data_IF_606175445010
#
_entry.id   IF_606175445010
#
_cell.length_a   1.000
_cell.length_b   1.000
_cell.length_c   1.000
_cell.angle_alpha   90.00
_cell.angle_beta   90.00
_cell.angle_gamma   90.00
#
_symmetry.space_group_name_H-M   'P 1'
#
loop_
_entity.id
_entity.type
_entity.pdbx_description
1 polymer ?
#
# COMPACT_ATOMS: atom_id res chain seq x y z
N UNK A 1 -0.20 5.99 0.48
CA UNK A 1 1.23 6.06 0.21
C UNK A 1 0.91 5.50 -1.48
N UNK A 2 2.00 5.72 -2.61
CA UNK A 2 1.65 4.89 -3.62
C UNK A 2 2.99 4.24 -4.25
N UNK A 3 2.60 3.14 -4.78
CA UNK A 3 3.73 2.10 -5.23
C UNK A 3 3.91 2.13 -6.63
N UNK A 4 5.26 2.34 -7.11
CA UNK A 4 5.93 2.98 -8.69
C UNK A 4 6.27 1.45 -8.96
N UNK A 5 6.12 0.38 -9.50
CA UNK A 5 6.68 -0.94 -10.27
C UNK A 5 7.55 -0.24 -11.28
N UNK A 6 9.32 -0.46 -11.08
CA UNK A 6 10.08 -0.27 -12.30
C UNK A 6 10.59 -1.43 -12.82
N UNK A 7 10.08 -1.29 -14.12
CA UNK A 7 10.61 -2.87 -14.86
C UNK A 7 10.89 -2.09 -16.43
N UNK A 8 11.22 -2.91 -17.53
CA UNK A 8 11.19 -2.40 -18.89
C UNK A 8 9.71 -2.54 -19.76
N UNK A 9 8.95 -2.36 -19.21
CA UNK A 9 7.60 -2.04 -18.93
C UNK A 9 6.98 -1.03 -18.72
N UNK A 10 5.85 -0.74 -18.88
CA UNK A 10 4.85 -0.07 -18.49
C UNK A 10 4.74 0.24 -16.80
N UNK A 11 5.02 1.39 -16.54
CA UNK A 11 5.11 1.87 -14.98
C UNK A 11 3.68 1.62 -14.71
N UNK A 12 3.09 0.77 -13.88
CA UNK A 12 2.28 0.58 -13.01
C UNK A 12 2.32 1.44 -11.84
N UNK A 13 1.42 2.16 -11.13
CA UNK A 13 0.91 3.03 -10.03
C UNK A 13 -0.08 2.44 -9.55
N UNK A 14 -0.09 1.88 -8.34
CA UNK A 14 -1.39 1.23 -7.28
C UNK A 14 -1.44 2.43 -6.08
N UNK A 15 -2.65 2.26 -5.67
CA UNK A 15 -2.83 2.46 -4.30
C UNK A 15 -2.53 1.98 -3.14
N UNK A 16 -1.35 2.50 -2.31
CA UNK A 16 -1.30 1.47 -0.62
C UNK A 16 -2.02 2.85 0.41
N UNK A 17 -3.15 1.93 0.87
CA UNK A 17 -3.58 2.35 2.21
C UNK A 17 -2.72 2.36 3.55
N UNK A 18 -1.87 0.94 3.29
CA UNK A 18 -0.96 0.92 4.26
C UNK A 18 0.53 0.10 3.96
N UNK A 19 1.44 0.08 4.52
CA UNK A 19 2.39 -0.31 4.25
C UNK A 19 3.26 -0.49 5.51
N UNK A 20 3.77 -2.22 5.49
CA UNK A 20 4.16 -2.38 6.77
C UNK A 20 5.36 -3.40 6.25
N UNK A 21 6.22 -3.43 6.89
CA UNK A 21 7.46 -4.32 7.26
C UNK A 21 7.11 -5.65 7.24
N UNK A 22 8.20 -6.78 6.69
CA UNK A 22 8.16 -8.07 6.99
C UNK A 22 8.99 -8.72 7.51
N UNK A 23 9.44 -10.05 7.96
CA UNK A 23 10.38 -10.64 8.43
C UNK A 23 11.49 -10.54 6.98
N UNK A 24 10.93 -10.83 5.87
CA UNK A 24 11.27 -10.90 4.98
C UNK A 24 11.71 -9.60 3.83
N UNK A 25 11.19 -8.48 4.00
CA UNK A 25 11.01 -7.65 3.35
C UNK A 25 9.55 -6.36 3.58
N UNK A 26 8.50 -6.49 3.20
CA UNK A 26 7.45 -5.84 2.91
C UNK A 26 6.27 -6.02 2.28
N UNK A 27 4.93 -5.63 3.25
CA UNK A 27 3.74 -5.75 2.45
C UNK A 27 2.81 -4.38 2.47
N UNK A 28 1.77 -4.66 1.20
CA UNK A 28 0.93 -3.22 1.61
C UNK A 28 -0.19 -4.06 1.11
N UNK A 29 -0.92 -3.12 1.27
CA UNK A 29 -2.81 -3.39 1.18
C UNK A 29 -3.39 -1.92 0.97
N UNK A 30 -3.84 -2.01 -0.62
CA UNK A 30 -4.45 -1.54 -1.42
C UNK A 30 -5.91 -1.46 -0.75
N UNK A 31 -6.64 0.35 -0.81
CA UNK A 31 -7.61 -0.05 -0.34
C UNK A 31 -8.65 -0.59 -0.40
N UNK A 32 -8.73 -1.30 -2.10
CA UNK A 32 -9.62 -2.17 -2.46
C UNK A 32 -10.28 -3.22 -1.32
N UNK A 33 -9.51 -3.67 -0.16
CA UNK A 33 -9.82 -4.72 0.74
C UNK A 33 -11.22 -4.13 1.82
N UNK A 34 -11.09 -2.53 1.80
CA UNK A 34 -12.56 -2.32 2.18
C UNK A 34 -14.15 -2.64 1.40
N UNK A 35 -13.90 -2.80 0.21
CA UNK A 35 -14.74 -3.15 -0.70
C UNK A 35 -15.49 -4.34 -0.07
N UNK A 36 -17.09 -4.10 -0.13
CA UNK A 36 -17.44 -5.43 0.91
C UNK A 36 -18.10 -5.99 -0.68
N UNK A 37 -18.38 -5.46 -1.72
CA UNK A 37 -18.47 -6.57 -3.13
C UNK A 37 -17.05 -7.08 -3.69
N UNK A 38 -15.94 -7.09 -2.79
CA UNK A 38 -14.55 -7.34 -3.57
C UNK A 38 -14.17 -6.30 -4.86
N UNK A 39 -13.39 -6.71 -5.00
CA UNK A 39 -12.27 -6.41 -6.10
C UNK A 39 -11.80 -7.12 -6.63
N UNK A 40 -11.62 -6.93 -8.43
CA UNK A 40 -11.45 -7.72 -8.91
C UNK A 40 -9.46 -8.40 -9.18
N UNK A 41 -9.20 -7.39 -8.24
CA UNK A 41 -7.77 -7.87 -7.97
C UNK A 41 -7.35 -8.12 -6.06
N UNK A 42 -6.78 -8.78 -6.13
CA UNK A 42 -6.09 -9.14 -4.42
C UNK A 42 -5.57 -7.80 -4.31
N UNK A 43 -6.30 -7.40 -2.82
CA UNK A 43 -5.58 -5.94 -2.12
C UNK A 43 -4.74 -6.17 -1.52
N UNK A 44 -4.42 -7.43 -0.82
CA UNK A 44 -2.60 -7.69 0.13
C UNK A 44 -2.12 -8.10 -0.93
N UNK A 45 -0.90 -7.43 -0.86
CA UNK A 45 0.71 -8.30 -1.66
C UNK A 45 1.83 -8.27 -0.49
N UNK A 46 3.11 -8.68 -1.26
CA UNK A 46 4.45 -9.00 -0.44
C UNK A 46 5.37 -9.42 -1.09
N UNK A 47 6.35 -8.52 -0.86
CA UNK A 47 7.90 -8.70 -1.65
C UNK A 47 8.98 -8.94 -0.66
N UNK A 48 9.55 -10.11 -0.69
CA UNK A 48 10.70 -9.72 0.27
C UNK A 48 11.92 -9.14 -0.84
N UNK A 49 12.64 -8.59 0.01
CA UNK A 49 14.00 -8.00 -0.39
C UNK A 49 14.21 -7.32 0.81
N UNK A 50 15.25 -6.72 0.54
CA UNK A 50 15.72 -4.72 1.71
C UNK A 50 15.72 -3.93 1.00
N UNK A 51 14.53 -2.83 1.49
CA UNK A 51 14.31 -1.72 1.23
C UNK A 51 15.99 -1.17 0.96
N UNK A 52 16.05 0.05 -0.21
CA UNK A 52 17.38 0.80 -0.26
C UNK A 52 16.88 2.02 0.62
N UNK A 53 17.53 2.84 1.29
CA UNK A 53 17.91 4.05 2.05
C UNK A 53 15.87 4.61 2.17
N UNK A 54 15.65 4.17 3.40
CA UNK A 54 13.99 4.57 4.03
C UNK A 54 14.57 5.40 4.64
N UNK A 55 13.53 6.30 3.80
CA UNK A 55 13.34 7.88 4.24
C UNK A 55 11.84 8.30 4.85
N UNK A 56 11.68 9.48 5.02
CA UNK A 56 10.17 10.00 5.14
C UNK A 56 9.89 10.53 3.50
N UNK A 57 10.68 10.25 2.69
CA UNK A 57 10.40 10.53 1.24
C UNK A 57 9.95 9.29 0.64
N UNK A 58 9.93 8.42 0.95
CA UNK A 58 9.69 6.88 0.74
C UNK A 58 11.10 6.12 0.71
N UNK A 59 11.13 4.95 0.07
CA UNK A 59 12.04 3.99 -0.52
C UNK A 59 11.84 3.01 -1.44
N UNK A 60 13.34 2.45 -2.00
CA UNK A 60 12.65 1.72 -3.00
C UNK A 60 13.12 0.11 -3.10
N UNK A 61 13.04 -0.42 -3.21
CA UNK A 61 13.54 -2.58 -3.48
C UNK A 61 13.73 -2.71 -4.87
N UNK A 62 15.03 -2.36 -4.35
CA UNK A 62 15.60 -2.64 -6.10
C UNK A 62 15.82 -4.23 -6.56
N UNK A 63 16.35 -4.41 -7.76
CA UNK A 63 15.50 -5.63 -8.34
C UNK A 63 15.57 -5.29 -9.77
N UNK A 64 15.26 -6.34 -10.74
CA UNK A 64 14.85 -6.63 -12.29
C UNK A 64 13.64 -5.81 -12.27
N UNK A 65 12.57 -5.67 -10.93
CA UNK A 65 11.19 -5.50 -11.06
C UNK A 65 11.16 -4.48 -9.83
N UNK A 66 12.21 -3.56 -9.89
CA UNK A 66 12.19 -2.20 -8.83
C UNK A 66 10.68 -1.61 -8.64
N UNK A 67 10.44 -1.56 -6.55
CA UNK A 67 9.52 -0.97 -6.76
C UNK A 67 9.47 0.23 -5.56
N UNK A 68 9.42 1.22 -6.10
CA UNK A 68 9.35 2.13 -5.37
C UNK A 68 7.82 2.66 -4.07
N UNK A 69 8.19 3.03 -2.81
CA UNK A 69 7.38 3.48 -2.14
C UNK A 69 7.42 4.94 -1.87
N UNK A 70 6.84 5.83 -1.98
CA UNK A 70 6.67 6.89 -1.63
C UNK A 70 5.22 7.44 -0.95
N UNK A 71 4.72 8.37 -0.17
CA UNK A 71 4.36 9.42 0.37
C UNK A 71 3.37 9.50 -0.40
N UNK A 72 1.71 9.79 -0.26
CA UNK A 72 0.99 10.27 -1.28
C UNK A 72 0.91 12.03 -1.48
N UNK A 73 1.14 12.57 -2.69
CA UNK A 73 0.68 13.86 -2.65
C UNK A 73 -0.27 14.17 -3.53
N UNK A 74 -1.06 15.56 -2.77
CA UNK A 74 -2.37 16.09 -3.83
C UNK A 74 -2.07 16.50 -5.07
N UNK A 75 -0.76 16.46 -5.55
CA UNK A 75 -0.75 16.55 -6.54
C UNK A 75 -0.89 15.50 -7.72
N UNK A 76 -0.91 14.63 -7.07
CA UNK A 76 -0.83 13.48 -8.39
C UNK A 76 -2.54 12.49 -8.09
N UNK A 77 -3.48 13.06 -7.36
CA UNK A 77 -4.53 12.98 -7.19
C UNK A 77 -4.76 12.18 -8.55
N UNK A 78 -4.53 12.57 -9.94
CA UNK A 78 -5.23 11.94 -10.76
C UNK A 78 -4.81 10.47 -11.03
N UNK A 79 -3.96 10.19 -10.42
CA UNK A 79 -3.38 8.43 -10.49
C UNK A 79 -4.31 7.76 -9.44
N UNK A 80 -4.13 7.95 -8.31
CA UNK A 80 -4.52 7.10 -6.89
C UNK A 80 -5.51 7.35 -5.98
N UNK A 81 -5.54 8.92 -6.19
CA UNK A 81 -6.25 10.07 -5.53
C UNK A 81 -7.70 9.98 -5.20
N UNK A 82 -8.74 9.52 -5.96
CA UNK A 82 -10.12 8.81 -5.64
C UNK A 82 -10.15 7.45 -4.65
N UNK A 83 -9.19 6.15 -5.04
CA UNK A 83 -9.02 5.61 -4.31
C UNK A 83 -8.55 5.59 -2.47
N UNK A 84 -7.83 6.88 -2.67
CA UNK A 84 -7.80 6.83 -1.04
C UNK A 84 -8.90 8.35 -0.17
N UNK A 85 -9.18 8.56 -1.32
CA UNK A 85 -9.73 9.61 -0.63
C UNK A 85 -11.57 8.35 -0.79
N UNK A 86 -11.88 7.64 -1.11
CA UNK A 86 -13.25 6.94 -1.13
C UNK A 86 -12.84 5.68 0.08
N UNK A 87 -11.10 5.43 0.74
CA UNK A 87 -11.28 5.29 1.96
C UNK A 87 -11.14 5.75 3.27
N UNK A 88 -10.98 6.74 2.78
CA UNK A 88 -10.76 7.86 3.94
C UNK A 88 -12.14 8.45 4.20
N UNK A 89 -13.40 7.78 3.17
CA UNK A 89 -14.51 8.23 3.80
C UNK A 89 -14.76 7.25 4.36
N UNK A 90 -14.84 5.67 3.72
CA UNK A 90 -14.70 4.58 4.75
C UNK A 90 -14.71 4.15 5.65
N UNK A 91 -13.46 5.32 5.93
CA UNK A 91 -12.56 4.93 7.48
C UNK A 91 -13.72 5.71 8.55
N UNK A 92 -14.54 6.49 8.00
CA UNK A 92 -15.17 7.83 8.74
C UNK A 92 -16.84 6.84 8.99
N UNK A 93 -17.30 6.24 8.00
CA UNK A 93 -18.43 5.94 8.10
C UNK A 93 -18.49 4.68 8.85
N UNK A 94 -17.10 3.81 9.10
CA UNK A 94 -17.13 2.91 10.10
C UNK A 94 -15.97 3.16 11.56
N UNK A 95 -16.50 4.44 11.82
CA UNK A 95 -16.11 5.65 13.17
C UNK A 95 -14.76 4.63 13.42
N UNK A 96 -13.87 4.80 12.52
CA UNK A 96 -12.67 4.64 12.47
C UNK A 96 -11.44 5.61 12.16
N UNK A 97 -10.35 5.81 12.73
CA UNK A 97 -9.16 6.15 12.46
C UNK A 97 -8.39 5.50 11.84
N UNK A 98 -7.45 6.76 10.35
CA UNK A 98 -6.50 5.61 10.23
C UNK A 98 -5.37 4.46 10.66
N UNK A 99 -5.18 5.46 11.96
CA UNK A 99 -4.10 4.55 12.97
C UNK A 99 -4.72 3.33 13.90
N UNK A 100 -6.48 3.41 14.40
CA UNK A 100 -7.20 2.54 14.55
C UNK A 100 -6.73 1.22 13.46
N UNK A 101 -7.52 1.70 12.10
CA UNK A 101 -7.68 0.48 11.44
C UNK A 101 -6.05 -0.11 10.84
N UNK A 102 -5.15 1.12 10.84
CA UNK A 102 -3.43 0.43 10.63
C UNK A 102 -3.52 -0.63 11.46
N UNK A 103 -3.66 -0.54 12.97
CA UNK A 103 -3.02 -1.87 13.87
C UNK A 103 -4.22 -2.91 13.81
N UNK A 104 -5.29 -2.41 13.24
CA UNK A 104 -6.57 -3.80 13.14
C UNK A 104 -5.78 -4.51 11.33
N UNK A 105 -5.42 -4.03 10.64
CA UNK A 105 -4.56 -4.66 9.36
C UNK A 105 -3.71 -5.27 9.82
N UNK A 106 -2.76 -4.52 10.79
CA UNK A 106 -1.36 -4.85 10.68
C UNK A 106 -1.73 -6.42 11.50
N UNK A 107 -2.19 -6.93 12.41
CA UNK A 107 -2.69 -8.07 13.29
C UNK A 107 -2.94 -9.16 12.12
N UNK A 108 -3.69 -8.94 11.10
CA UNK A 108 -3.79 -9.79 10.15
C UNK A 108 -3.02 -9.82 9.33
N UNK A 109 -2.10 -8.81 8.45
CA UNK A 109 -0.97 -8.41 7.87
C UNK A 109 0.18 -9.93 8.36
N UNK A 110 0.26 -9.65 9.84
CA UNK A 110 1.02 -10.80 10.64
C UNK A 110 0.80 -11.91 11.08
N UNK A 111 -0.25 -12.57 10.80
CA UNK A 111 -1.04 -13.79 10.72
C UNK A 111 -0.93 -14.27 9.77
N UNK A 112 -0.82 -13.76 8.37
CA UNK A 112 -0.76 -14.45 7.15
C UNK A 112 0.63 -14.49 7.13
N UNK A 113 2.00 -14.42 7.80
CA UNK A 113 3.68 -14.58 7.67
C UNK A 113 3.95 -16.21 8.80
N UNK A 114 3.01 -16.12 9.74
CA UNK A 114 2.90 -17.49 10.62
C UNK A 114 2.57 -18.63 9.59
#
# INVERSE_FOLDING_TARGET
>A
MILRPKGAGKTTICPAAFVFETPTGIAWVEPSYADPYGSSSPAYHARDGVPAGITEAGFVMPGENALAVVPYDRAEFDLVGDALDWFANWLKSEGRTWQEERERVRERVQRNWQ
#
